data_IF_148492802394
#
_entry.id   IF_148492802394
#
_cell.length_a   1.000
_cell.length_b   1.000
_cell.length_c   1.000
_cell.angle_alpha   90.00
_cell.angle_beta   90.00
_cell.angle_gamma   90.00
#
_symmetry.space_group_name_H-M   'P 1'
#
loop_
_entity.id
_entity.type
_entity.pdbx_description
1 polymer ?
#
# COMPACT_ATOMS: atom_id res chain seq x y z
N UNK A 1 13.76 -18.58 0.00
CA UNK A 1 12.78 -18.67 -1.45
C UNK A 1 12.06 -19.42 -1.56
N UNK A 2 10.80 -18.93 -1.40
CA UNK A 2 9.33 -19.64 -1.46
C UNK A 2 9.08 -20.73 -2.34
N UNK A 3 8.80 -22.03 -2.01
CA UNK A 3 8.48 -23.14 -2.66
C UNK A 3 6.86 -22.93 -3.42
N UNK A 4 6.70 -23.17 -3.65
CA UNK A 4 5.20 -23.09 -4.84
C UNK A 4 4.09 -23.44 -3.75
N UNK A 5 4.12 -24.77 -2.89
CA UNK A 5 3.37 -25.40 -1.82
C UNK A 5 3.18 -24.40 -1.25
N UNK A 6 4.24 -22.73 -0.48
CA UNK A 6 3.80 -22.41 0.69
C UNK A 6 3.48 -21.18 -0.18
N UNK A 7 3.13 -20.94 -1.45
CA UNK A 7 2.56 -19.70 -1.86
C UNK A 7 1.29 -19.70 -0.90
N UNK A 8 0.75 -18.76 -0.79
CA UNK A 8 -0.98 -18.36 -0.30
C UNK A 8 -2.02 -18.82 -1.58
N UNK A 9 -1.45 -17.10 -2.53
CA UNK A 9 -1.72 -16.95 -3.53
C UNK A 9 -1.92 -18.15 -4.71
N UNK A 10 -2.66 -18.85 -4.65
CA UNK A 10 -2.45 -20.02 -5.94
C UNK A 10 -2.99 -20.05 -6.72
N UNK A 11 -3.89 -19.09 -7.54
CA UNK A 11 -4.53 -18.37 -8.19
C UNK A 11 -4.41 -16.95 -8.64
N UNK A 12 -2.89 -16.84 -8.11
CA UNK A 12 -2.81 -14.99 -8.54
C UNK A 12 -2.95 -14.68 -9.78
N UNK A 13 -2.55 -15.20 -10.95
CA UNK A 13 -2.49 -14.87 -12.43
C UNK A 13 -4.00 -15.42 -13.12
N UNK A 14 -4.80 -15.83 -12.53
CA UNK A 14 -6.34 -16.25 -12.85
C UNK A 14 -5.91 -17.98 -14.11
N UNK A 15 -4.94 -18.64 -13.95
CA UNK A 15 -4.97 -19.58 -14.53
C UNK A 15 -5.86 -20.53 -14.54
N UNK A 16 -6.51 -20.45 -13.01
CA UNK A 16 -7.48 -21.82 -12.46
C UNK A 16 -9.05 -21.36 -12.34
N UNK A 17 -9.84 -21.63 -12.01
CA UNK A 17 -11.49 -21.68 -11.90
C UNK A 17 -11.41 -20.69 -10.67
N UNK A 18 -11.42 -19.36 -10.83
CA UNK A 18 -11.92 -18.12 -9.86
C UNK A 18 -13.18 -18.69 -8.55
N UNK A 19 -13.84 -19.15 -9.19
CA UNK A 19 -15.71 -19.78 -8.23
C UNK A 19 -15.22 -20.98 -7.48
N UNK A 20 -15.93 -20.91 -6.73
CA UNK A 20 -15.94 -21.78 -5.45
C UNK A 20 -15.58 -23.26 -5.29
N UNK A 21 -15.85 -23.82 -6.67
CA UNK A 21 -15.26 -25.31 -6.48
C UNK A 21 -13.98 -24.90 -6.92
N UNK A 22 -13.32 -24.39 -8.10
CA UNK A 22 -12.00 -24.22 -8.05
C UNK A 22 -10.94 -23.35 -6.90
N UNK A 23 -11.75 -22.93 -6.02
CA UNK A 23 -11.11 -22.56 -4.63
C UNK A 23 -11.11 -23.42 -3.58
N UNK A 24 -12.17 -24.23 -3.53
CA UNK A 24 -12.31 -25.38 -2.67
C UNK A 24 -10.95 -26.28 -2.71
N UNK A 25 -11.05 -26.59 -4.44
CA UNK A 25 -10.09 -27.62 -4.78
C UNK A 25 -8.41 -26.65 -4.36
N UNK A 26 -8.78 -25.52 -4.17
CA UNK A 26 -7.62 -24.79 -3.85
C UNK A 26 -7.29 -24.85 -1.85
N UNK A 27 -8.25 -25.00 -1.15
CA UNK A 27 -8.18 -25.08 0.17
C UNK A 27 -8.80 -23.45 0.53
N UNK A 28 -9.27 -23.36 0.31
CA UNK A 28 -10.38 -22.66 0.55
C UNK A 28 -11.33 -23.02 1.07
N UNK A 29 -11.85 -22.53 2.43
CA UNK A 29 -13.62 -22.81 3.09
C UNK A 29 -12.57 -24.73 4.01
N UNK A 30 -11.86 -25.05 3.39
CA UNK A 30 -11.45 -26.10 4.60
C UNK A 30 -11.36 -25.87 5.82
N UNK A 31 -12.04 -26.48 7.37
CA UNK A 31 -12.03 -26.47 7.74
C UNK A 31 -12.64 -25.38 8.39
N UNK A 32 -12.99 -24.63 7.96
CA UNK A 32 -13.49 -23.48 8.30
C UNK A 32 -14.53 -23.18 9.65
N UNK A 33 -15.16 -24.39 9.63
CA UNK A 33 -16.20 -24.41 11.02
C UNK A 33 -15.24 -24.80 12.05
N UNK A 34 -14.43 -25.57 11.83
CA UNK A 34 -13.60 -26.17 12.91
C UNK A 34 -12.29 -25.03 13.51
N UNK A 35 -12.01 -23.70 12.66
CA UNK A 35 -11.25 -22.93 13.06
C UNK A 35 -11.95 -22.08 13.89
N UNK A 36 -13.24 -21.46 13.78
CA UNK A 36 -14.36 -21.15 14.27
C UNK A 36 -14.49 -21.47 15.77
N UNK A 37 -14.83 -23.13 15.85
CA UNK A 37 -15.29 -23.91 17.38
C UNK A 37 -14.14 -23.69 18.00
N UNK A 38 -12.85 -23.69 17.55
CA UNK A 38 -11.43 -22.93 18.64
C UNK A 38 -12.09 -21.43 19.11
N UNK A 39 -12.42 -20.79 18.66
CA UNK A 39 -13.39 -19.26 19.65
C UNK A 39 -12.23 -18.18 19.29
N UNK A 40 -12.91 -17.28 19.21
CA UNK A 40 -12.20 -15.51 19.20
C UNK A 40 -10.78 -15.59 19.74
N UNK A 41 -10.56 -16.15 20.83
CA UNK A 41 -9.32 -15.80 21.83
C UNK A 41 -8.11 -16.93 20.65
N UNK A 42 -8.52 -17.75 20.59
CA UNK A 42 -7.59 -18.84 19.79
C UNK A 42 -6.95 -18.17 18.36
N UNK A 43 -7.94 -17.41 17.49
CA UNK A 43 -7.77 -17.21 16.37
C UNK A 43 -7.13 -15.96 16.47
N UNK A 44 -7.49 -14.96 17.55
CA UNK A 44 -6.24 -13.87 17.53
C UNK A 44 -4.64 -13.93 18.08
N UNK A 45 -4.70 -14.83 18.90
CA UNK A 45 -3.62 -15.54 19.62
C UNK A 45 -2.80 -16.76 18.29
N UNK A 46 -3.27 -17.31 17.43
CA UNK A 46 -2.77 -17.66 16.49
C UNK A 46 -2.07 -16.61 15.28
N UNK A 47 -3.21 -15.37 15.15
CA UNK A 47 -2.67 -14.19 14.36
C UNK A 47 -1.86 -13.87 14.87
N UNK A 48 -1.56 -13.03 16.33
CA UNK A 48 -0.35 -12.89 17.14
C UNK A 48 1.04 -13.70 16.74
N UNK A 49 0.87 -14.75 17.10
CA UNK A 49 2.25 -15.38 17.01
C UNK A 49 2.37 -16.00 15.34
N UNK A 50 1.54 -15.87 14.82
CA UNK A 50 1.89 -15.74 13.26
C UNK A 50 2.97 -14.45 12.73
N UNK A 51 3.17 -13.55 13.65
CA UNK A 51 3.96 -12.05 13.11
C UNK A 51 3.49 -11.48 12.35
N UNK A 52 2.17 -11.81 11.70
CA UNK A 52 1.57 -10.85 10.44
C UNK A 52 1.68 -9.53 10.67
N UNK A 53 2.42 -8.68 10.02
CA UNK A 53 1.97 -7.35 9.66
C UNK A 53 1.46 -6.72 8.60
N UNK A 54 0.86 -5.46 8.66
CA UNK A 54 -0.16 -5.10 8.24
C UNK A 54 0.02 -4.76 6.62
N UNK A 55 0.09 -5.28 5.32
CA UNK A 55 -0.14 -5.79 4.35
C UNK A 55 -0.54 -4.42 3.48
N UNK A 56 -0.74 -3.25 4.01
CA UNK A 56 -1.44 -1.70 3.54
C UNK A 56 -0.48 -0.84 3.47
N UNK A 57 0.56 -0.97 3.82
CA UNK A 57 1.45 0.15 3.65
C UNK A 57 2.31 -0.09 4.94
N UNK A 58 1.67 0.36 6.41
CA UNK A 58 1.93 1.05 7.82
C UNK A 58 3.36 -0.34 8.72
N UNK A 59 2.45 -1.50 8.00
CA UNK A 59 3.36 -2.96 8.74
C UNK A 59 2.75 -2.77 10.44
N UNK A 60 1.64 -2.33 10.48
CA UNK A 60 1.29 -2.51 12.06
C UNK A 60 1.10 -4.01 12.19
N UNK A 61 1.37 -4.75 13.05
CA UNK A 61 0.84 -5.83 13.68
C UNK A 61 -0.17 -6.40 14.05
N UNK A 62 -1.00 -7.87 12.72
CA UNK A 62 -2.32 -7.73 12.30
C UNK A 62 -3.14 -8.43 13.88
N UNK A 63 -2.76 -9.16 14.45
CA UNK A 63 -3.42 -10.01 15.41
C UNK A 63 -3.27 -8.90 16.72
N UNK A 64 -2.37 -7.68 16.68
CA UNK A 64 -2.28 -7.02 17.89
C UNK A 64 -3.58 -6.15 17.60
N UNK A 65 -4.03 -5.82 16.17
CA UNK A 65 -5.14 -5.01 15.97
C UNK A 65 -6.34 -5.45 16.37
N UNK A 66 -6.92 -6.73 15.75
CA UNK A 66 -7.93 -7.00 15.88
C UNK A 66 -8.08 -7.61 17.60
N UNK A 67 -7.40 -7.67 18.65
CA UNK A 67 -7.14 -7.74 19.87
C UNK A 67 -7.67 -6.19 20.32
N UNK A 68 -7.83 -5.50 19.84
CA UNK A 68 -7.95 -3.78 20.04
C UNK A 68 -9.43 -3.57 19.94
N UNK A 69 -10.38 -4.38 19.35
CA UNK A 69 -11.70 -4.44 19.26
C UNK A 69 -12.63 -5.09 20.58
N UNK A 70 -13.39 -4.41 20.89
CA UNK A 70 -14.08 -4.81 22.24
C UNK A 70 -14.74 -6.22 22.29
N UNK A 71 -14.23 -6.94 23.45
CA UNK A 71 -15.12 -8.51 23.43
C UNK A 71 -16.37 -8.49 23.26
N UNK A 72 -16.62 -7.37 23.97
CA UNK A 72 -18.48 -7.32 24.52
C UNK A 72 -19.14 -5.96 24.39
N UNK A 73 -19.89 -5.88 23.33
CA UNK A 73 -20.60 -4.99 23.16
C UNK A 73 -21.19 -4.13 24.43
N UNK A 74 -20.74 -3.56 25.21
CA UNK A 74 -21.05 -2.93 26.63
C UNK A 74 -22.48 -2.04 26.35
N UNK A 75 -22.42 -1.00 24.85
CA UNK A 75 -23.70 -0.07 24.91
C UNK A 75 -24.32 -0.49 23.47
N UNK A 76 -24.27 -1.71 23.33
CA UNK A 76 -25.18 -2.54 22.37
C UNK A 76 -24.57 -2.00 21.10
N UNK A 77 -23.69 -1.40 20.85
CA UNK A 77 -23.38 -0.87 19.31
C UNK A 77 -22.85 -2.35 18.63
N UNK A 78 -22.89 -2.71 17.74
CA UNK A 78 -22.02 -3.96 16.92
C UNK A 78 -21.04 -3.59 16.26
N UNK A 79 -20.07 -4.56 16.47
CA UNK A 79 -19.27 -4.13 15.77
C UNK A 79 -18.45 -4.28 13.99
N UNK A 80 -18.02 -4.05 13.61
CA UNK A 80 -17.36 -3.68 12.05
C UNK A 80 -16.14 -4.31 11.54
N UNK A 81 -16.01 -4.92 10.95
CA UNK A 81 -15.30 -5.21 9.77
C UNK A 81 -15.45 -4.29 8.43
N UNK A 82 -14.05 -3.92 8.24
CA UNK A 82 -14.07 -2.80 7.08
C UNK A 82 -12.63 -3.19 6.44
N UNK A 83 -12.49 -3.80 5.23
CA UNK A 83 -11.97 -4.32 4.33
C UNK A 83 -11.55 -3.31 3.10
N UNK A 84 -10.10 -2.59 3.30
CA UNK A 84 -9.80 -1.67 2.44
C UNK A 84 -9.07 -2.42 1.48
N UNK A 85 -10.17 -2.30 0.47
CA UNK A 85 -10.02 -2.79 -1.44
C UNK A 85 -9.78 -2.16 -2.45
N UNK A 86 -9.18 -0.41 -1.80
CA UNK A 86 -9.45 0.79 -2.77
C UNK A 86 -7.87 1.29 -3.22
N UNK A 87 -6.85 0.71 -2.64
CA UNK A 87 -5.24 0.28 -3.63
C UNK A 87 -5.19 1.38 -4.58
N UNK A 88 -4.97 2.66 -4.56
CA UNK A 88 -5.08 4.03 -5.13
C UNK A 88 -3.74 3.95 -5.37
N UNK A 89 -2.77 3.42 -4.31
CA UNK A 89 -1.51 3.77 -4.19
C UNK A 89 -0.43 3.17 -5.36
N UNK A 90 0.58 4.61 -6.15
CA UNK A 90 0.92 4.45 -7.50
C UNK A 90 1.88 3.10 -7.48
N UNK A 91 1.46 2.20 -8.15
CA UNK A 91 2.63 1.14 -8.22
C UNK A 91 1.96 -0.06 -7.56
N UNK A 92 0.98 0.17 -7.30
CA UNK A 92 0.17 -1.24 -6.27
C UNK A 92 -0.94 -1.97 -7.31
N UNK A 93 -0.87 -3.17 -7.21
CA UNK A 93 -2.05 -3.80 -8.00
C UNK A 93 -2.01 -5.24 -7.37
N UNK A 94 -1.75 -5.27 -6.04
CA UNK A 94 -2.25 -6.91 -5.56
C UNK A 94 -3.04 -7.35 -5.03
N UNK A 95 -3.94 -6.32 -4.53
CA UNK A 95 -5.66 -6.56 -4.37
C UNK A 95 -5.78 -6.72 -5.05
N UNK A 96 -6.03 -5.88 -6.00
CA UNK A 96 -6.64 -6.05 -7.51
C UNK A 96 -6.70 -7.69 -8.00
N UNK A 97 -5.54 -8.22 -8.04
CA UNK A 97 -5.43 -9.88 -8.17
C UNK A 97 -5.88 -10.85 -7.51
N UNK A 98 -6.35 -10.51 -5.78
CA UNK A 98 -6.88 -11.42 -5.10
C UNK A 98 -8.37 -10.96 -5.03
N UNK A 99 -8.51 -10.22 -5.53
CA UNK A 99 -10.02 -9.44 -6.03
C UNK A 99 -10.93 -10.22 -7.13
N UNK A 100 -9.67 -10.41 -8.19
CA UNK A 100 -10.56 -10.91 -9.29
C UNK A 100 -10.31 -12.54 -10.11
N UNK A 101 -8.63 -13.17 -9.09
CA UNK A 101 -8.66 -14.39 -9.69
C UNK A 101 -8.95 -15.37 -8.68
N UNK A 102 -8.63 -14.82 -7.08
CA UNK A 102 -8.95 -15.83 -5.85
C UNK A 102 -10.04 -14.94 -5.15
N UNK A 103 -11.18 -14.38 -5.10
CA UNK A 103 -12.22 -13.62 -4.18
C UNK A 103 -12.77 -14.72 -3.03
N UNK A 104 -12.92 -16.04 -3.22
CA UNK A 104 -13.12 -16.78 -2.26
C UNK A 104 -12.08 -16.89 -0.87
N UNK A 105 -10.57 -16.67 -0.82
CA UNK A 105 -9.94 -16.00 0.08
C UNK A 105 -10.51 -14.90 1.14
N UNK A 106 -10.33 -13.95 0.24
CA UNK A 106 -10.85 -12.82 0.62
C UNK A 106 -11.88 -13.40 1.54
N UNK A 107 -13.10 -13.65 1.11
CA UNK A 107 -14.40 -13.74 1.94
C UNK A 107 -14.83 -14.53 2.80
N UNK A 108 -14.05 -15.95 2.91
CA UNK A 108 -13.32 -16.70 4.03
C UNK A 108 -12.59 -16.22 4.83
N UNK A 109 -11.53 -15.07 4.68
CA UNK A 109 -10.60 -14.10 5.51
C UNK A 109 -11.28 -13.19 6.44
N UNK A 110 -12.67 -12.25 5.49
CA UNK A 110 -13.86 -11.61 6.02
C UNK A 110 -14.31 -12.28 7.01
N UNK A 111 -14.73 -13.81 6.90
CA UNK A 111 -15.11 -14.46 8.32
C UNK A 111 -14.62 -14.52 8.71
N UNK A 112 -13.51 -15.06 9.65
CA UNK A 112 -12.76 -15.58 9.96
C UNK A 112 -12.48 -14.44 10.78
N UNK A 113 -11.84 -13.13 10.12
CA UNK A 113 -11.46 -12.21 11.20
C UNK A 113 -12.64 -11.51 11.58
N UNK A 114 -13.91 -11.16 10.95
CA UNK A 114 -14.88 -11.43 12.12
C UNK A 114 -15.66 -11.55 12.86
N UNK A 115 -15.19 -13.03 12.96
CA UNK A 115 -15.65 -13.59 14.26
C UNK A 115 -14.33 -13.49 15.37
N UNK A 116 -13.26 -13.51 15.08
CA UNK A 116 -12.29 -12.84 16.44
C UNK A 116 -12.57 -11.57 16.67
N UNK A 117 -12.86 -10.92 15.27
CA UNK A 117 -13.25 -9.73 16.42
C UNK A 117 -14.66 -9.34 17.18
N UNK A 118 -15.35 -10.03 16.59
CA UNK A 118 -17.37 -10.28 17.04
C UNK A 118 -17.89 -9.28 15.97
N UNK A 119 -17.68 -9.23 14.90
CA UNK A 119 -18.21 -8.25 14.27
C UNK A 119 -19.03 -8.81 12.63
N UNK A 120 -20.37 -9.21 13.44
CA UNK A 120 -21.22 -9.57 12.60
C UNK A 120 -21.35 -9.39 10.78
N UNK A 121 -20.90 -7.95 10.56
CA UNK A 121 -20.98 -7.54 9.14
C UNK A 121 -19.81 -6.96 9.09
N UNK A 122 -19.46 -7.08 7.77
CA UNK A 122 -18.46 -6.80 7.05
C UNK A 122 -18.58 -6.00 5.76
N UNK A 123 -17.56 -4.77 5.84
CA UNK A 123 -17.72 -4.19 4.58
C UNK A 123 -16.61 -4.04 3.95
N UNK A 124 -16.43 -4.76 2.43
CA UNK A 124 -15.30 -4.40 1.68
C UNK A 124 -15.57 -3.00 0.61
N UNK A 125 -14.53 -2.08 0.73
CA UNK A 125 -14.67 -1.16 -0.07
C UNK A 125 -13.47 -1.33 -0.88
N UNK A 126 -14.16 -1.37 -2.23
CA UNK A 126 -13.50 -1.53 -3.65
C UNK A 126 -13.72 -0.41 -3.97
N UNK A 127 -12.29 -0.47 -4.88
CA UNK A 127 -11.99 0.94 -5.58
C UNK A 127 -12.58 1.46 -6.41
N UNK A 128 -13.38 2.63 -7.08
CA UNK A 128 -14.52 2.94 -7.55
C UNK A 128 -14.02 2.35 -9.61
N UNK A 129 -12.81 2.56 -9.36
CA UNK A 129 -12.42 2.31 -10.78
C UNK A 129 -12.27 0.61 -11.08
N UNK A 130 -12.06 -0.34 -10.21
CA UNK A 130 -12.24 -1.45 -9.97
C UNK A 130 -13.65 -2.70 -10.06
N UNK A 131 -14.78 -2.05 -11.60
CA UNK A 131 -15.65 -2.26 -11.71
C UNK A 131 -15.40 -3.65 -12.06
N UNK A 132 -14.76 -4.48 -12.80
CA UNK A 132 -14.51 -5.92 -13.27
C UNK A 132 -14.30 -6.68 -11.76
N UNK A 133 -13.48 -6.00 -10.86
CA UNK A 133 -12.78 -6.91 -9.89
C UNK A 133 -14.37 -7.12 -8.49
N UNK A 134 -14.86 -5.75 -8.84
CA UNK A 134 -16.12 -5.99 -8.02
C UNK A 134 -17.05 -6.39 -7.92
N UNK A 135 -17.44 -6.34 -9.34
CA UNK A 135 -18.00 -7.51 -10.03
C UNK A 135 -18.13 -9.34 -9.64
N UNK A 136 -16.67 -9.29 -9.67
CA UNK A 136 -16.32 -10.72 -9.55
C UNK A 136 -16.38 -11.06 -8.17
N UNK A 137 -16.04 -10.21 -7.29
CA UNK A 137 -15.93 -10.12 -6.02
C UNK A 137 -17.27 -10.38 -5.53
N UNK A 138 -18.32 -9.72 -5.76
CA UNK A 138 -19.75 -9.72 -5.70
C UNK A 138 -20.34 -11.17 -6.09
N UNK A 139 -19.75 -11.52 -7.35
CA UNK A 139 -20.39 -12.62 -7.56
C UNK A 139 -19.71 -13.82 -6.92
N UNK A 140 -18.51 -13.88 -6.13
CA UNK A 140 -18.08 -14.68 -5.05
C UNK A 140 -18.76 -15.18 -3.74
N UNK A 141 -19.38 -13.79 -3.61
CA UNK A 141 -19.80 -13.43 -2.13
C UNK A 141 -21.38 -14.31 -2.55
N UNK A 142 -21.87 -14.06 -3.67
CA UNK A 142 -23.44 -14.52 -4.23
C UNK A 142 -22.81 -16.26 -4.05
N UNK A 143 -22.02 -16.74 -4.25
CA UNK A 143 -21.72 -18.47 -4.65
C UNK A 143 -21.92 -18.60 -2.91
N UNK A 144 -21.09 -17.79 -2.22
CA UNK A 144 -21.15 -18.12 -1.02
C UNK A 144 -22.48 -17.90 0.16
N UNK A 145 -23.09 -17.24 -0.30
CA UNK A 145 -24.32 -17.21 0.70
C UNK A 145 -25.27 -18.03 -0.14
N UNK A 146 -25.41 -18.47 -1.16
CA UNK A 146 -26.07 -19.72 -1.98
C UNK A 146 -25.52 -21.06 -1.64
N UNK A 147 -24.20 -21.33 -1.43
CA UNK A 147 -23.41 -22.45 -0.57
C UNK A 147 -23.62 -22.54 1.32
N UNK A 148 -24.11 -21.62 1.49
CA UNK A 148 -24.45 -21.24 2.89
C UNK A 148 -23.00 -21.37 4.02
N UNK A 149 -22.07 -20.77 2.87
CA UNK A 149 -20.89 -20.25 3.79
C UNK A 149 -20.84 -18.99 4.75
N UNK A 150 -21.76 -18.49 3.81
CA UNK A 150 -21.84 -17.04 4.84
C UNK A 150 -23.99 -16.56 5.27
N UNK A 151 -23.67 -15.96 5.66
CA UNK A 151 -25.41 -15.75 6.25
C UNK A 151 -25.54 -15.66 7.61
N UNK A 152 -27.37 -15.63 7.61
CA UNK A 152 -27.46 -15.81 8.88
C UNK A 152 -27.68 -16.77 9.47
N UNK A 153 -28.15 -18.02 8.79
CA UNK A 153 -27.65 -19.60 8.86
C UNK A 153 -27.06 -20.26 8.24
N UNK A 154 -25.54 -19.58 8.58
CA UNK A 154 -24.87 -20.26 7.25
C UNK A 154 -24.23 -21.76 8.05
N UNK A 155 -23.43 -22.43 7.71
CA UNK A 155 -22.92 -23.63 8.20
C UNK A 155 -22.31 -23.55 9.01
N UNK A 156 -21.16 -22.58 9.14
CA UNK A 156 -20.21 -22.31 10.52
C UNK A 156 -20.71 -22.11 11.62
N UNK A 157 -22.23 -21.81 11.55
CA UNK A 157 -23.05 -21.37 12.94
C UNK A 157 -22.61 -20.49 13.65
N UNK A 158 -22.72 -19.17 12.86
CA UNK A 158 -22.29 -17.86 13.46
C UNK A 158 -22.81 -16.67 12.36
N UNK A 159 -23.60 -15.98 12.68
CA UNK A 159 -24.54 -15.06 11.68
C UNK A 159 -23.55 -14.31 11.08
N UNK A 160 -23.05 -14.38 9.89
CA UNK A 160 -22.36 -12.72 8.99
C UNK A 160 -23.06 -12.66 7.95
N UNK A 161 -23.05 -11.50 7.72
CA UNK A 161 -23.14 -10.79 6.14
C UNK A 161 -21.95 -9.56 6.04
N UNK A 162 -21.67 -10.18 4.28
CA UNK A 162 -21.08 -9.14 3.92
C UNK A 162 -21.41 -8.27 3.12
N UNK A 163 -20.84 -7.40 3.00
CA UNK A 163 -21.63 -6.08 2.11
C UNK A 163 -20.09 -5.22 1.04
N UNK A 164 -20.50 -5.53 -0.01
CA UNK A 164 -19.79 -4.45 -1.09
C UNK A 164 -20.02 -3.12 -1.43
N UNK A 165 -18.88 -1.96 -0.79
CA UNK A 165 -18.97 -0.57 -1.39
C UNK A 165 -18.13 -0.22 -1.96
N UNK A 166 -18.04 0.98 -2.77
CA UNK A 166 -16.97 1.39 -3.63
C UNK A 166 -16.94 2.98 -3.72
N UNK A 167 -15.84 3.08 -3.75
CA UNK A 167 -15.06 4.74 -3.66
C UNK A 167 -15.84 4.88 -5.53
N UNK A 168 -15.32 6.50 -5.75
CA UNK A 168 -15.19 7.45 -6.60
C UNK A 168 -13.89 7.66 -7.38
N UNK A 169 -12.42 7.20 -7.15
CA UNK A 169 -11.32 7.36 -7.65
C UNK A 169 -10.71 8.48 -6.99
N UNK A 170 -10.38 8.35 -5.63
CA UNK A 170 -9.83 9.14 -4.42
C UNK A 170 -9.06 8.18 -3.48
N UNK A 171 -7.59 8.28 -3.75
CA UNK A 171 -6.64 7.77 -3.02
C UNK A 171 -6.85 7.98 -1.63
N UNK A 172 -7.47 9.57 -1.04
CA UNK A 172 -7.79 9.68 0.38
C UNK A 172 -8.36 9.05 0.71
N UNK A 173 -9.30 8.26 -0.13
CA UNK A 173 -10.77 7.19 0.54
C UNK A 173 -9.63 6.05 0.79
N UNK A 174 -8.25 5.43 0.55
CA UNK A 174 -7.72 4.50 1.19
C UNK A 174 -6.49 4.88 2.39
N UNK A 175 -7.17 5.90 2.88
CA UNK A 175 -6.64 5.88 4.10
C UNK A 175 -7.78 5.50 5.24
N UNK A 176 -7.24 4.79 6.41
CA UNK A 176 -8.27 4.23 7.29
C UNK A 176 -9.32 4.77 7.40
N UNK A 177 -9.50 6.13 8.60
CA UNK A 177 -10.63 7.27 8.72
C UNK A 177 -11.26 7.72 7.68
N UNK A 178 -10.50 8.11 6.65
CA UNK A 178 -11.44 8.54 5.70
C UNK A 178 -12.30 7.75 4.86
N UNK A 179 -12.01 6.51 4.67
CA UNK A 179 -12.67 5.09 4.21
C UNK A 179 -14.07 4.89 4.92
N UNK A 180 -13.80 5.21 6.43
CA UNK A 180 -14.90 5.37 7.06
C UNK A 180 -15.90 6.36 7.02
N UNK A 181 -15.33 7.28 6.78
CA UNK A 181 -16.54 8.83 6.36
C UNK A 181 -16.73 8.27 5.19
N UNK A 182 -15.76 8.20 4.29
CA UNK A 182 -16.75 7.93 3.06
C UNK A 182 -17.84 6.72 2.69
N UNK A 183 -17.60 5.88 3.66
CA UNK A 183 -18.36 4.40 3.93
C UNK A 183 -20.08 5.32 4.37
N UNK A 184 -19.71 6.08 5.21
CA UNK A 184 -20.91 6.92 5.87
C UNK A 184 -21.88 7.55 5.05
N UNK A 185 -20.90 8.11 3.84
CA UNK A 185 -21.82 8.83 2.77
C UNK A 185 -21.62 10.32 2.29
N UNK A 186 -20.38 10.37 3.86
CA UNK A 186 -20.06 11.98 3.69
C UNK A 186 -18.46 12.10 2.71
N UNK A 187 -17.92 13.28 2.71
CA UNK A 187 -16.39 13.31 2.48
C UNK A 187 -15.81 12.06 2.42
N UNK A 188 -14.60 11.83 1.63
CA UNK A 188 -13.83 11.10 1.84
C UNK A 188 -12.28 11.88 2.58
N UNK A 189 -12.76 12.24 4.08
CA UNK A 189 -11.68 13.56 5.01
C UNK A 189 -11.81 12.62 5.94
N UNK A 190 -9.91 12.40 6.05
CA UNK A 190 -9.81 11.57 7.50
C UNK A 190 -10.03 12.18 8.78
N UNK A 191 -10.23 11.32 9.93
CA UNK A 191 -10.88 12.17 11.12
C UNK A 191 -9.71 12.12 11.91
N UNK A 192 -9.33 13.27 12.97
CA UNK A 192 -7.96 13.17 13.85
C UNK A 192 -8.42 12.11 14.45
N UNK A 193 -6.94 11.54 15.15
CA UNK A 193 -6.71 10.63 16.34
C UNK A 193 -6.03 11.21 17.37
N UNK A 194 -6.75 11.13 18.41
CA UNK A 194 -8.27 10.14 19.08
C UNK A 194 -9.10 10.90 18.84
N UNK A 195 -10.27 9.90 18.87
CA UNK A 195 -10.96 8.73 19.25
C UNK A 195 -9.94 7.82 17.83
N UNK A 196 -10.03 6.26 18.66
CA UNK A 196 -9.40 5.77 17.03
C UNK A 196 -10.65 4.48 16.86
N UNK A 197 -10.43 4.13 15.78
CA UNK A 197 -11.26 3.18 14.65
C UNK A 197 -12.08 2.04 15.43
N UNK A 198 -11.22 1.54 17.12
CA UNK A 198 -11.33 0.55 17.34
C UNK A 198 -12.74 0.49 18.39
N UNK A 199 -12.81 2.17 18.83
CA UNK A 199 -13.41 2.44 19.78
C UNK A 199 -14.71 3.32 19.16
N UNK A 200 -14.51 3.98 18.45
CA UNK A 200 -15.54 4.94 17.08
C UNK A 200 -15.05 4.90 16.03
N UNK A 201 -15.80 3.88 15.19
CA UNK A 201 -15.11 3.87 13.78
C UNK A 201 -16.87 4.15 13.04
N UNK A 202 -16.94 3.04 11.93
CA UNK A 202 -18.42 3.22 11.46
C UNK A 202 -19.67 3.33 11.76
N UNK A 203 -20.12 4.03 12.16
CA UNK A 203 -21.52 4.68 12.30
C UNK A 203 -21.12 4.59 13.50
N UNK A 204 -19.76 5.38 14.04
CA UNK A 204 -19.77 5.35 15.34
C UNK A 204 -19.81 4.37 16.27
N UNK A 205 -19.78 3.23 15.61
CA UNK A 205 -19.40 1.53 16.44
C UNK A 205 -18.15 1.65 16.33
N UNK A 206 -17.30 0.23 17.00
CA UNK A 206 -16.28 -0.34 17.23
C UNK A 206 -15.99 -0.92 15.78
N UNK A 207 -14.69 -0.15 15.07
CA UNK A 207 -14.24 -0.99 13.63
C UNK A 207 -12.91 -1.31 13.36
N UNK A 208 -12.30 -1.97 12.80
CA UNK A 208 -11.02 -2.23 12.69
C UNK A 208 -10.98 -2.28 10.96
N UNK A 209 -10.19 -1.51 10.33
CA UNK A 209 -9.71 -1.35 9.10
C UNK A 209 -8.54 -1.98 8.81
N UNK A 210 -8.90 -3.32 8.17
CA UNK A 210 -7.66 -4.13 7.74
C UNK A 210 -7.32 -3.96 5.91
N UNK A 211 -6.40 -4.37 5.25
CA UNK A 211 -6.20 -4.35 3.77
C UNK A 211 -6.72 -5.44 3.16
N UNK A 212 -6.87 -5.55 1.93
CA UNK A 212 -7.16 -6.85 1.31
C UNK A 212 -6.52 -7.87 1.64
N UNK A 213 -5.20 -7.86 0.66
CA UNK A 213 -3.92 -9.09 1.51
C UNK A 213 -3.95 -9.66 3.11
N UNK A 214 -4.16 -8.60 3.83
CA UNK A 214 -3.86 -9.17 5.46
C UNK A 214 -5.46 -10.07 6.25
N UNK A 215 -5.96 -9.59 5.44
CA UNK A 215 -7.28 -10.72 5.47
C UNK A 215 -7.59 -11.64 4.88
N UNK A 216 -6.72 -12.19 3.29
CA UNK A 216 -6.67 -12.61 2.62
C UNK A 216 -5.77 -13.93 3.08
N UNK A 217 -4.80 -13.48 3.77
CA UNK A 217 -3.79 -14.59 4.49
C UNK A 217 -4.03 -15.44 5.63
N UNK A 218 -4.95 -14.97 6.04
CA UNK A 218 -5.88 -15.27 7.58
C UNK A 218 -6.08 -16.23 7.88
N UNK A 219 -6.77 -17.21 6.74
CA UNK A 219 -7.44 -18.60 6.78
C UNK A 219 -6.54 -19.49 6.29
N UNK A 220 -5.68 -19.35 5.56
CA UNK A 220 -4.30 -20.17 5.47
C UNK A 220 -3.57 -20.27 6.61
N UNK A 221 -3.24 -19.16 7.38
CA UNK A 221 -2.61 -18.91 8.59
C UNK A 221 -2.77 -19.86 9.35
N UNK A 222 -4.42 -19.65 9.93
CA UNK A 222 -5.24 -20.15 10.90
C UNK A 222 -5.16 -22.25 10.75
N UNK A 223 -5.20 -22.42 8.77
CA UNK A 223 -5.16 -23.59 8.68
C UNK A 223 -3.94 -24.75 9.04
N UNK A 224 -2.81 -23.34 8.64
CA UNK A 224 -1.08 -24.28 8.57
C UNK A 224 -0.71 -23.94 9.78
N UNK A 225 -0.85 -23.18 10.41
CA UNK A 225 -0.52 -22.94 12.16
C UNK A 225 0.82 -21.52 11.78
N UNK A 226 0.21 -20.56 13.21
CA UNK A 226 1.27 -19.88 13.06
C UNK A 226 2.67 -19.91 12.98
N UNK A 227 3.19 -21.07 13.45
CA UNK A 227 4.42 -21.62 13.13
C UNK A 227 4.77 -21.61 12.05
N UNK A 228 4.15 -22.21 11.10
CA UNK A 228 4.86 -22.02 9.14
C UNK A 228 4.86 -20.65 8.70
N UNK A 229 3.81 -20.06 8.88
CA UNK A 229 3.97 -18.69 8.62
C UNK A 229 5.20 -17.89 9.25
N UNK A 230 5.62 -17.82 10.71
CA UNK A 230 6.06 -17.43 11.65
C UNK A 230 7.84 -17.93 10.90
N UNK A 231 7.94 -19.16 10.33
CA UNK A 231 9.02 -19.72 10.04
C UNK A 231 9.77 -19.17 8.47
N UNK A 232 8.68 -18.59 7.76
CA UNK A 232 9.39 -18.02 6.52
C UNK A 232 9.55 -16.36 6.49
N UNK A 233 9.91 -16.15 6.12
CA UNK A 233 11.32 -14.47 6.76
C UNK A 233 11.88 -14.73 7.24
N UNK A 234 12.24 -13.17 8.22
CA UNK A 234 12.94 -12.81 8.92
C UNK A 234 12.61 -12.76 10.62
N UNK A 235 12.95 -12.64 11.95
CA UNK A 235 12.81 -12.20 12.73
C UNK A 235 11.90 -10.78 12.19
N UNK A 236 10.56 -10.15 13.39
CA UNK A 236 10.12 -9.17 13.05
C UNK A 236 9.27 -8.95 11.81
N UNK A 237 9.96 -9.84 10.34
CA UNK A 237 9.29 -9.29 8.83
C UNK A 237 9.24 -10.61 8.17
N UNK A 238 8.17 -11.55 8.80
CA UNK A 238 7.72 -13.12 8.83
C UNK A 238 6.59 -13.01 7.11
N UNK A 239 6.55 -14.08 7.36
CA UNK A 239 5.44 -14.47 5.98
C UNK A 239 6.15 -14.12 4.45
N UNK A 240 4.70 -14.35 3.82
CA UNK A 240 5.14 -14.11 2.43
C UNK A 240 4.23 -12.43 2.23
N UNK A 241 4.87 -12.12 1.10
CA UNK A 241 4.22 -10.58 0.87
C UNK A 241 4.10 -10.63 -0.99
N UNK A 242 3.26 -10.07 -1.16
CA UNK A 242 2.79 -9.82 -2.51
C UNK A 242 3.40 -8.42 -3.13
N UNK A 243 4.91 -8.82 -4.22
CA UNK A 243 5.51 -7.80 -4.57
C UNK A 243 4.92 -7.26 -5.93
N UNK A 244 5.03 -5.95 -6.16
CA UNK A 244 4.33 -5.23 -7.11
C UNK A 244 5.40 -4.76 -7.63
N UNK A 245 6.21 -5.41 -9.13
CA UNK A 245 7.27 -4.82 -9.49
C UNK A 245 7.00 -4.27 -10.99
N UNK A 246 7.37 -2.76 -10.97
CA UNK A 246 6.62 -1.88 -12.02
C UNK A 246 8.07 -1.26 -12.43
N UNK A 247 8.01 -0.35 -13.57
CA UNK A 247 9.02 0.73 -13.88
C UNK A 247 9.71 -0.19 -15.09
N UNK A 248 11.30 -0.28 -15.16
CA UNK A 248 11.77 -0.06 -16.02
C UNK A 248 12.67 -1.68 -15.72
N UNK A 249 12.09 -2.59 -15.46
CA UNK A 249 12.32 -4.13 -15.53
C UNK A 249 11.99 -4.89 -16.92
N UNK A 250 12.74 -5.67 -17.18
CA UNK A 250 12.32 -6.54 -18.31
C UNK A 250 11.15 -7.02 -18.53
N UNK A 251 10.38 -7.35 -17.65
CA UNK A 251 8.63 -8.14 -17.42
C UNK A 251 8.44 -8.02 -15.98
N UNK A 252 7.60 -6.67 -15.98
CA UNK A 252 6.66 -6.30 -15.04
C UNK A 252 5.99 -7.64 -14.31
N UNK A 253 5.49 -7.36 -13.21
CA UNK A 253 4.82 -8.54 -12.34
C UNK A 253 4.61 -8.48 -10.91
N UNK A 254 3.39 -8.79 -11.11
CA UNK A 254 2.83 -9.22 -9.55
C UNK A 254 3.75 -10.36 -9.01
N UNK A 255 3.94 -10.36 -7.93
CA UNK A 255 4.61 -12.20 -7.59
C UNK A 255 4.21 -12.48 -5.62
N UNK A 256 4.16 -13.39 -5.56
CA UNK A 256 3.84 -13.43 -3.81
C UNK A 256 5.18 -14.31 -3.55
N UNK A 257 6.34 -13.31 -2.89
CA UNK A 257 7.32 -14.33 -2.22
C UNK A 257 7.92 -13.97 -1.09
N UNK A 258 8.64 -14.81 -0.42
CA UNK A 258 8.90 -14.36 1.30
C UNK A 258 9.34 -12.80 1.55
N UNK A 259 9.02 -12.86 2.53
CA UNK A 259 9.28 -11.28 3.02
C UNK A 259 11.00 -11.06 2.97
N UNK A 260 11.79 -10.35 2.94
CA UNK A 260 13.30 -10.34 3.36
C UNK A 260 14.15 -11.06 2.43
N UNK A 261 13.20 -11.40 1.07
CA UNK A 261 13.82 -11.36 -0.59
C UNK A 261 15.02 -10.57 -0.85
N UNK A 262 16.50 -10.88 -1.02
CA UNK A 262 16.64 -9.55 -1.52
C UNK A 262 16.92 -8.42 -2.83
N UNK A 263 16.46 -7.51 -3.20
CA UNK A 263 16.06 -7.04 -4.29
C UNK A 263 16.50 -7.45 -5.30
N UNK A 264 17.79 -7.75 -5.78
CA UNK A 264 18.54 -8.11 -7.06
C UNK A 264 18.01 -10.12 -7.29
N UNK A 265 17.94 -10.32 -6.34
CA UNK A 265 16.93 -12.26 -6.59
C UNK A 265 16.18 -11.54 -6.96
N UNK A 266 14.72 -10.62 -6.59
CA UNK A 266 13.44 -10.46 -6.91
C UNK A 266 13.31 -9.97 -8.13
N UNK A 267 14.21 -8.93 -8.74
CA UNK A 267 14.06 -8.41 -9.77
C UNK A 267 14.65 -9.81 -10.81
N UNK A 268 15.81 -10.49 -10.60
CA UNK A 268 16.62 -11.12 -11.81
C UNK A 268 15.40 -12.86 -11.95
N UNK A 269 15.07 -12.72 -11.01
CA UNK A 269 14.58 -14.14 -11.04
C UNK A 269 12.38 -14.20 -11.39
N UNK A 270 12.20 -12.97 -10.59
CA UNK A 270 10.52 -12.74 -11.44
C UNK A 270 10.54 -12.16 -12.56
N UNK A 271 11.20 -10.88 -12.75
CA UNK A 271 11.32 -9.92 -13.54
C UNK A 271 12.00 -9.75 -14.74
N UNK A 272 13.36 -10.97 -14.42
CA UNK A 272 14.14 -10.98 -16.09
C UNK A 272 14.98 -10.12 -15.79
N UNK A 273 15.44 -8.88 -14.90
CA UNK A 273 16.34 -8.12 -14.71
C UNK A 273 15.82 -6.63 -15.01
N UNK A 274 16.69 -5.97 -14.68
CA UNK A 274 16.72 -4.48 -14.72
C UNK A 274 16.94 -3.95 -16.37
N UNK A 275 16.06 -3.40 -17.35
CA UNK A 275 15.66 -2.91 -17.95
C UNK A 275 17.36 -2.33 -18.78
N UNK A 276 17.94 -3.17 -20.22
CA UNK A 276 19.42 -2.58 -20.18
C UNK A 276 20.83 -2.89 -18.93
N UNK A 277 19.94 -3.88 -18.47
CA UNK A 277 21.37 -4.33 -17.68
C UNK A 277 21.55 -4.09 -15.75
N UNK A 278 21.76 -4.20 -14.78
CA UNK A 278 22.02 -3.90 -13.72
C UNK A 278 22.55 -2.63 -13.47
N UNK A 279 24.33 -2.86 -14.38
CA UNK A 279 24.52 -0.95 -14.16
C UNK A 279 23.34 0.25 -15.11
N UNK A 280 22.44 -0.32 -15.52
CA UNK A 280 21.64 0.85 -15.85
C UNK A 280 20.56 1.12 -14.63
N UNK A 281 20.69 0.35 -13.84
CA UNK A 281 19.79 0.75 -12.57
C UNK A 281 20.16 1.66 -11.73
N UNK A 282 18.98 3.47 -11.78
CA UNK A 282 19.51 4.93 -10.72
C UNK A 282 18.41 4.33 -9.77
N UNK A 283 17.75 4.35 -9.22
CA UNK A 283 16.90 4.59 -8.24
C UNK A 283 15.43 3.75 -8.16
N UNK A 284 15.07 3.25 -6.58
CA UNK A 284 13.86 2.42 -6.74
C UNK A 284 13.23 2.86 -5.69
N UNK A 285 12.12 2.62 -5.65
CA UNK A 285 10.98 3.34 -4.99
C UNK A 285 10.40 1.80 -4.46
N UNK A 286 10.68 1.51 -3.09
CA UNK A 286 10.83 0.41 -2.39
C UNK A 286 8.89 0.03 -2.21
N UNK A 287 8.27 0.41 -1.74
CA UNK A 287 7.38 0.35 -1.14
C UNK A 287 6.17 1.32 -1.75
N UNK A 288 5.65 1.81 -2.95
CA UNK A 288 4.75 2.46 -3.43
C UNK A 288 4.90 3.84 -3.09
N UNK A 289 4.77 4.73 -4.16
CA UNK A 289 4.56 6.10 -4.33
C UNK A 289 5.08 7.12 -2.89
N UNK A 290 4.37 6.25 -1.79
CA UNK A 290 4.70 7.10 -0.69
C UNK A 290 5.75 7.04 0.38
N UNK A 291 7.16 6.30 0.00
CA UNK A 291 8.13 6.11 0.37
C UNK A 291 9.13 7.03 -0.16
N UNK A 292 10.32 7.30 0.51
CA UNK A 292 11.77 7.43 -0.38
C UNK A 292 12.23 6.59 -1.47
N UNK A 293 12.91 7.36 -2.30
CA UNK A 293 13.37 6.34 -3.43
C UNK A 293 14.59 5.77 -2.65
N UNK A 294 15.22 5.08 -3.15
CA UNK A 294 16.76 4.24 -2.93
C UNK A 294 17.70 4.12 -3.92
N UNK A 295 18.84 4.81 -3.86
CA UNK A 295 19.71 4.22 -4.84
C UNK A 295 19.96 3.26 -5.12
N UNK A 296 20.89 2.86 -6.56
CA UNK A 296 20.95 1.59 -7.24
C UNK A 296 22.14 1.25 -5.73
N UNK A 297 23.30 1.58 -5.68
CA UNK A 297 24.18 1.35 -4.93
C UNK A 297 23.94 0.75 -3.28
N UNK A 298 22.49 1.39 -2.73
CA UNK A 298 22.09 1.21 -1.47
C UNK A 298 20.81 -0.27 -1.90
N UNK A 299 19.91 -0.50 -2.46
CA UNK A 299 18.84 -0.66 -2.98
C UNK A 299 19.28 -2.42 -3.08
N UNK A 300 20.41 -2.45 -4.18
CA UNK A 300 20.64 -3.69 -5.27
C UNK A 300 20.83 -4.97 -4.47
N UNK A 301 21.45 -5.55 -3.05
CA UNK A 301 22.00 -6.29 -2.50
C UNK A 301 20.48 -6.31 -1.37
N UNK A 302 19.41 -5.08 -0.78
CA UNK A 302 19.00 -5.02 0.48
C UNK A 302 17.52 -5.83 0.31
N UNK A 303 17.29 -6.09 1.42
CA UNK A 303 16.05 -7.59 2.31
C UNK A 303 15.11 -6.83 1.41
N UNK A 304 14.12 -7.25 1.24
CA UNK A 304 12.47 -6.26 0.72
C UNK A 304 12.18 -6.59 1.96
N UNK A 305 12.17 -5.65 3.32
CA UNK A 305 11.55 -6.33 4.08
C UNK A 305 11.25 -4.71 4.91
N UNK A 306 10.15 -4.95 5.97
CA UNK A 306 10.17 -3.13 6.77
C UNK A 306 11.49 -2.83 7.67
N UNK A 307 11.78 -3.61 8.23
CA UNK A 307 13.22 -3.16 9.10
C UNK A 307 14.57 -2.91 8.19
N UNK A 308 14.63 -3.39 7.35
CA UNK A 308 15.74 -3.31 6.30
C UNK A 308 15.99 -1.85 5.40
N UNK A 309 14.59 -1.74 5.17
CA UNK A 309 14.15 -0.64 4.32
C UNK A 309 13.97 0.54 5.22
N UNK A 310 13.79 0.50 6.65
CA UNK A 310 13.19 1.44 7.68
C UNK A 310 14.66 2.08 7.42
N UNK A 311 15.97 1.02 7.83
CA UNK A 311 17.27 1.48 7.99
C UNK A 311 18.06 2.48 6.59
N UNK A 312 17.33 2.09 5.93
CA UNK A 312 17.50 3.31 4.38
C UNK A 312 16.65 4.39 4.36
N UNK A 313 16.08 4.82 5.66
CA UNK A 313 14.91 5.89 5.38
C UNK A 313 14.17 5.75 4.43
N UNK A 314 13.74 4.75 3.95
CA UNK A 314 12.65 4.27 2.97
C UNK A 314 11.44 3.51 4.02
N UNK A 315 10.77 2.78 3.45
CA UNK A 315 9.88 1.90 3.52
C UNK A 315 9.07 0.70 3.09
N UNK A 316 8.66 -0.58 3.60
CA UNK A 316 8.38 -1.43 2.30
C UNK A 316 6.80 -1.00 1.76
N UNK A 317 6.38 -0.27 2.77
CA UNK A 317 4.65 0.00 2.01
C UNK A 317 3.71 -0.95 1.72
N UNK A 318 3.33 -0.87 0.56
CA UNK A 318 2.44 -1.90 0.16
C UNK A 318 3.43 -2.93 -0.60
N UNK A 319 4.65 -2.88 -0.78
CA UNK A 319 5.53 -3.58 -1.47
C UNK A 319 5.24 -3.49 -2.82
N UNK A 320 4.92 -2.49 -3.35
CA UNK A 320 4.98 -1.82 -4.86
C UNK A 320 6.43 -1.34 -5.06
N UNK A 321 7.11 -2.34 -6.05
CA UNK A 321 8.82 -1.91 -5.93
C UNK A 321 8.57 -0.98 -7.61
N UNK A 322 8.79 0.23 -7.50
CA UNK A 322 9.02 1.37 -8.49
C UNK A 322 9.95 1.14 -9.18
N UNK A 323 11.04 0.60 -10.13
CA UNK A 323 12.14 0.19 -10.73
C UNK A 323 12.54 1.80 -11.54
N UNK A 324 13.46 2.36 -11.42
CA UNK A 324 13.74 3.41 -12.33
C UNK A 324 15.05 3.27 -13.15
N UNK A 325 15.36 3.03 -14.05
CA UNK A 325 16.48 3.30 -14.91
C UNK A 325 17.77 4.26 -15.20
N UNK A 326 18.68 4.85 -15.79
CA UNK A 326 19.26 5.82 -16.22
C UNK A 326 18.90 6.92 -17.35
N UNK A 327 17.97 6.12 -17.96
CA UNK A 327 16.97 6.79 -18.68
C UNK A 327 16.21 7.80 -18.23
N UNK A 328 16.00 7.57 -16.89
CA UNK A 328 14.38 8.34 -16.43
C UNK A 328 15.19 9.84 -15.89
N UNK A 329 14.46 10.74 -16.14
CA UNK A 329 14.27 12.13 -15.58
C UNK A 329 14.31 11.70 -13.38
N UNK A 330 14.15 11.83 -12.86
CA UNK A 330 14.18 11.42 -11.72
C UNK A 330 13.17 12.32 -11.17
N UNK A 331 13.68 13.92 -11.55
CA UNK A 331 13.43 15.29 -11.17
C UNK A 331 11.70 15.11 -11.66
N UNK A 332 11.48 15.00 -12.76
CA UNK A 332 10.00 14.58 -13.49
C UNK A 332 9.44 13.90 -13.09
N UNK A 333 10.07 12.70 -12.50
CA UNK A 333 9.36 11.26 -11.91
C UNK A 333 8.62 11.58 -10.55
N UNK A 334 9.38 12.15 -9.71
CA UNK A 334 8.73 12.46 -8.48
C UNK A 334 7.93 14.44 -8.41
N UNK A 335 8.29 15.35 -9.87
CA UNK A 335 7.30 15.99 -9.81
C UNK A 335 5.91 15.59 -10.33
N UNK A 336 6.04 14.39 -11.27
CA UNK A 336 4.46 13.61 -11.12
C UNK A 336 3.98 13.17 -10.04
N UNK A 337 5.11 12.50 -9.18
CA UNK A 337 4.39 12.03 -7.93
C UNK A 337 3.45 12.99 -7.22
N UNK A 338 4.43 14.12 -6.90
CA UNK A 338 4.36 15.01 -5.89
C UNK A 338 2.66 15.74 -6.72
N UNK A 339 2.36 15.92 -8.05
CA UNK A 339 0.95 16.31 -8.59
C UNK A 339 0.20 15.39 -8.33
N UNK A 340 0.40 13.77 -8.44
CA UNK A 340 -0.56 13.01 -7.79
C UNK A 340 -1.08 13.32 -6.35
N UNK A 341 0.04 13.47 -5.17
CA UNK A 341 -0.98 14.07 -3.64
C UNK A 341 -0.90 15.47 -3.54
N UNK A 342 -0.60 16.04 -4.68
CA UNK A 342 -1.26 17.18 -4.86
C UNK A 342 -2.83 16.82 -5.17
N UNK A 343 -2.98 16.14 -6.21
CA UNK A 343 -4.41 15.63 -6.60
C UNK A 343 -5.41 15.01 -6.13
N UNK A 344 -4.78 13.74 -5.76
CA UNK A 344 -5.68 13.51 -4.02
C UNK A 344 -5.78 13.62 -3.26
N UNK A 345 -5.04 14.89 -2.40
CA UNK A 345 -5.20 15.62 -1.41
C UNK A 345 -6.63 15.93 -1.41
N UNK A 346 -7.69 14.95 0.38
CA UNK A 346 -8.59 15.55 0.44
C UNK A 346 -8.91 17.20 0.75
N UNK A 347 -7.38 18.11 1.07
CA UNK A 347 -7.87 19.70 1.06
C UNK A 347 -8.19 20.00 2.55
N UNK A 348 -8.59 18.84 3.63
CA UNK A 348 -8.98 19.23 4.82
C UNK A 348 -8.06 20.02 5.19
N UNK A 349 -6.79 19.74 5.86
CA UNK A 349 -6.16 20.46 6.56
C UNK A 349 -5.06 21.44 6.26
N UNK A 350 -4.42 22.06 6.06
CA UNK A 350 -4.10 23.29 5.88
C UNK A 350 -2.42 22.93 5.34
N UNK A 351 -1.76 22.30 6.01
CA UNK A 351 -0.46 22.00 5.95
C UNK A 351 -0.20 21.16 4.73
N UNK A 352 -1.26 19.74 4.39
CA UNK A 352 -1.11 19.21 3.02
C UNK A 352 -2.04 19.89 2.03
N UNK A 353 -3.08 20.66 2.61
CA UNK A 353 -4.11 20.85 1.34
C UNK A 353 -3.09 22.07 0.08
N UNK A 354 -2.25 23.12 1.28
CA UNK A 354 -1.56 23.96 0.65
C UNK A 354 0.27 24.10 0.27
N UNK A 355 0.21 22.63 0.88
CA UNK A 355 2.03 22.66 0.91
C UNK A 355 2.18 21.65 -0.27
N UNK A 356 1.24 20.60 -0.51
CA UNK A 356 1.39 19.72 -1.59
C UNK A 356 1.36 20.52 -2.76
N UNK A 357 0.29 21.58 -2.97
CA UNK A 357 0.31 22.37 -4.24
C UNK A 357 1.38 23.21 -4.60
N UNK A 358 2.02 23.85 -3.69
CA UNK A 358 3.16 24.50 -3.22
C UNK A 358 4.62 23.58 -3.65
N UNK A 359 4.57 22.36 -3.00
CA UNK A 359 5.67 21.31 -3.22
C UNK A 359 5.88 21.15 -4.47
N UNK A 360 4.48 20.47 -5.30
CA UNK A 360 4.25 20.10 -6.51
C UNK A 360 5.03 21.85 -7.39
N UNK A 361 4.75 22.90 -7.27
CA UNK A 361 4.85 23.67 -7.99
C UNK A 361 6.37 24.14 -8.37
N UNK A 362 7.30 24.05 -6.97
CA UNK A 362 8.35 24.04 -7.14
C UNK A 362 9.34 23.25 -7.40
N UNK A 363 8.87 21.80 -7.29
CA UNK A 363 9.79 20.84 -8.06
C UNK A 363 9.13 20.51 -9.30
N UNK A 364 8.32 21.16 -10.10
CA UNK A 364 7.82 21.27 -11.56
C UNK A 364 9.04 22.25 -12.21
N UNK A 365 9.71 23.56 -11.38
CA UNK A 365 9.93 24.58 -11.76
C UNK A 365 11.86 24.03 -11.79
N UNK A 366 11.76 23.57 -10.92
CA UNK A 366 13.32 22.33 -10.28
C UNK A 366 13.36 21.27 -11.70
N UNK A 367 12.55 20.37 -12.02
CA UNK A 367 12.47 20.26 -13.20
C UNK A 367 12.47 20.42 -14.63
N UNK A 368 12.19 21.39 -14.61
CA UNK A 368 12.25 22.38 -15.56
C UNK A 368 13.92 23.47 -15.66
N UNK A 369 14.31 23.09 -14.24
CA UNK A 369 15.65 23.87 -14.44
C UNK A 369 15.33 26.08 -13.61
N UNK A 370 14.53 26.24 -13.91
CA UNK A 370 13.67 27.78 -13.69
C UNK A 370 13.77 27.71 -12.10
N UNK A 371 14.36 26.86 -10.77
CA UNK A 371 14.34 27.27 -9.71
C UNK A 371 15.89 27.61 -9.86
N UNK A 372 16.16 28.37 -8.51
CA UNK A 372 17.24 28.84 -7.91
C UNK A 372 17.53 28.11 -7.13
N UNK A 373 19.06 27.61 -6.51
CA UNK A 373 19.74 26.59 -5.93
C UNK A 373 18.97 26.72 -4.84
N UNK A 374 18.76 27.77 -3.86
CA UNK A 374 18.40 28.47 -2.53
C UNK A 374 16.87 27.53 -2.41
N UNK A 375 16.39 27.42 -3.29
CA UNK A 375 15.06 26.54 -3.63
C UNK A 375 15.24 25.27 -3.17
N UNK A 376 15.97 24.78 -3.63
CA UNK A 376 16.21 23.26 -2.40
C UNK A 376 15.95 22.94 -1.44
N UNK A 377 16.96 24.06 -0.36
CA UNK A 377 16.92 23.96 0.92
C UNK A 377 15.54 24.13 1.17
N UNK A 378 15.07 25.15 1.24
CA UNK A 378 13.14 26.00 1.39
C UNK A 378 12.60 24.58 0.60
N UNK A 379 12.68 23.98 -0.04
CA UNK A 379 11.43 23.14 -1.02
C UNK A 379 11.77 21.77 0.61
N UNK A 380 13.11 21.55 0.66
CA UNK A 380 13.11 20.43 2.10
C UNK A 380 12.51 21.11 3.32
N UNK A 381 12.87 22.59 3.46
CA UNK A 381 12.32 23.31 5.13
C UNK A 381 10.44 22.49 4.73
N UNK A 382 10.05 23.05 3.94
CA UNK A 382 8.56 22.76 3.33
C UNK A 382 7.91 21.37 3.60
N UNK A 383 8.70 20.67 3.17
CA UNK A 383 8.63 19.18 3.39
C UNK A 383 8.35 18.91 4.59
N UNK A 384 9.45 19.09 6.02
CA UNK A 384 9.13 19.18 7.18
C UNK A 384 8.13 19.58 7.67
N UNK A 385 7.75 21.29 7.44
CA UNK A 385 6.47 21.93 7.93
C UNK A 385 5.34 21.02 7.41
N UNK A 386 5.23 19.99 6.38
CA UNK A 386 4.42 19.28 5.96
C UNK A 386 3.69 17.98 6.75
N UNK A 387 5.06 17.04 6.12
CA UNK A 387 5.52 16.06 7.37
C UNK A 387 5.36 16.27 8.88
N UNK A 388 4.02 15.07 9.90
CA UNK A 388 3.90 15.15 11.08
C UNK A 388 3.42 15.98 11.51
N UNK A 389 2.31 17.21 10.68
CA UNK A 389 1.70 18.69 10.88
C UNK A 389 0.21 18.05 10.30
N UNK A 390 -0.26 17.06 9.51
CA UNK A 390 -1.54 16.67 8.88
C UNK A 390 -2.58 15.72 9.68
N UNK A 391 -3.34 15.76 9.16
CA UNK A 391 -4.31 14.85 10.00
C UNK A 391 -3.91 13.24 9.70
N UNK A 392 -3.22 13.05 8.41
CA UNK A 392 -3.49 11.93 8.47
C UNK A 392 -1.78 11.79 7.71
N UNK A 393 -1.52 10.37 7.44
CA UNK A 393 -0.47 9.74 6.55
C UNK A 393 0.44 10.80 5.18
N UNK A 394 -1.44 10.80 4.35
CA UNK A 394 -0.75 11.88 3.14
C UNK A 394 -0.05 12.77 2.97
N UNK A 395 -0.05 13.28 4.00
CA UNK A 395 1.37 14.81 4.30
C UNK A 395 2.51 14.29 4.21
N UNK A 396 2.92 13.16 4.92
CA UNK A 396 4.22 12.21 5.43
C UNK A 396 4.51 11.82 3.64
N UNK A 397 3.70 11.35 2.77
CA UNK A 397 3.52 10.70 1.33
C UNK A 397 3.68 11.15 0.61
N UNK A 398 3.54 12.44 0.97
CA UNK A 398 3.77 13.27 -0.08
C UNK A 398 5.14 14.28 -0.14
N UNK A 399 5.37 14.31 1.39
CA UNK A 399 6.92 14.62 1.42
C UNK A 399 7.86 13.92 1.23
N UNK A 400 7.82 12.65 1.64
CA UNK A 400 8.64 11.68 1.37
C UNK A 400 9.69 11.20 0.10
N UNK A 401 8.58 11.18 -1.06
CA UNK A 401 9.29 11.40 -2.23
C UNK A 401 10.09 12.69 -2.75
N UNK A 402 9.64 13.27 -2.13
CA UNK A 402 10.60 14.75 -2.67
C UNK A 402 11.77 14.63 -1.69
N UNK A 403 11.81 14.78 -0.02
CA UNK A 403 12.56 14.23 0.37
C UNK A 403 14.15 13.55 0.14
N UNK A 404 13.45 11.86 -0.07
CA UNK A 404 14.27 11.02 -1.14
C UNK A 404 14.81 11.24 -2.22
N UNK A 405 14.25 12.47 -3.25
CA UNK A 405 14.61 13.07 -4.55
C UNK A 405 16.13 14.24 -3.36
N UNK A 406 16.02 15.01 -2.79
CA UNK A 406 16.90 15.79 -2.88
C UNK A 406 17.84 14.95 -1.59
N UNK A 407 17.82 14.13 -1.08
CA UNK A 407 18.65 13.18 -0.41
C UNK A 407 19.71 12.91 -0.81
N UNK A 408 19.03 12.53 -2.12
CA UNK A 408 19.78 11.71 -2.90
C UNK A 408 20.87 11.85 -3.94
N UNK A 409 19.57 12.73 -5.09
CA UNK A 409 20.04 13.54 -6.19
C UNK A 409 20.03 14.94 -6.48
N UNK A 410 20.20 15.62 -5.05
CA UNK A 410 20.51 16.64 -4.80
C UNK A 410 21.07 17.13 -6.18
N UNK A 411 22.92 16.77 -6.49
CA UNK A 411 23.49 17.22 -7.30
C UNK A 411 23.12 17.18 -8.78
N UNK A 412 22.07 16.55 -8.98
CA UNK A 412 21.49 16.07 -10.15
C UNK A 412 20.39 17.38 -10.64
N UNK A 413 19.43 17.86 -9.52
CA UNK A 413 18.83 18.91 -9.47
C UNK A 413 19.58 20.53 -9.34
N UNK A 414 20.93 20.27 -9.07
CA UNK A 414 21.52 21.80 -8.92
C UNK A 414 22.68 21.72 -10.47
N UNK A 415 22.43 20.75 -11.26
CA UNK A 415 23.38 20.29 -12.84
C UNK A 415 21.82 21.20 -13.73
N UNK A 416 20.93 20.20 -13.12
CA UNK A 416 19.67 21.28 -14.37
C UNK A 416 19.27 22.69 -13.92
N UNK A 417 19.52 22.97 -12.88
CA UNK A 417 19.54 24.57 -12.52
C UNK A 417 20.74 25.15 -13.32
N UNK A 418 21.76 24.63 -13.11
CA UNK A 418 23.14 25.41 -13.92
C UNK A 418 23.21 25.47 -15.36
N UNK A 419 22.79 24.07 -15.89
CA UNK A 419 22.40 24.09 -17.05
C UNK A 419 21.57 24.72 -17.63
N UNK A 420 20.28 25.10 -16.76
CA UNK A 420 19.25 26.23 -17.73
C UNK A 420 19.87 27.70 -17.28
N UNK A 421 20.46 27.95 -15.86
CA UNK A 421 21.15 29.64 -16.44
C UNK A 421 22.15 30.14 -17.68
N UNK A 422 22.95 28.86 -17.96
CA UNK A 422 23.89 28.94 -18.62
C UNK A 422 23.27 29.08 -20.26
N UNK A 423 21.74 28.14 -20.30
CA UNK A 423 21.18 28.95 -21.65
C UNK A 423 20.53 30.09 -21.77
N UNK A 424 20.62 30.67 -20.38
CA UNK A 424 19.67 32.10 -20.52
C UNK A 424 20.62 33.09 -20.77
N UNK A 425 22.08 33.21 -20.79
CA UNK A 425 22.86 33.23 -20.99
C UNK A 425 23.50 33.73 -22.43
N UNK A 426 22.90 32.72 -22.81
CA UNK A 426 23.70 32.44 -24.66
C UNK A 426 22.19 32.49 -25.53
N UNK A 427 22.03 33.95 -26.12
CA UNK A 427 20.51 34.46 -26.78
C UNK A 427 20.62 33.07 -28.26
N UNK A 428 19.42 33.10 -28.76
CA UNK A 428 18.98 32.26 -29.73
C UNK A 428 20.03 32.45 -30.93
N UNK A 429 20.97 33.61 -31.42
CA UNK A 429 21.94 33.67 -31.89
C UNK A 429 23.67 32.72 -31.72
N UNK A 430 23.60 32.75 -30.52
CA UNK A 430 24.91 32.47 -29.98
C UNK A 430 25.92 33.53 -29.17
N UNK A 431 25.21 34.19 -28.89
CA UNK A 431 25.98 35.45 -28.49
C UNK A 431 25.68 35.66 -27.10
N UNK A 432 26.70 35.44 -26.25
CA UNK A 432 26.36 36.16 -24.79
C UNK A 432 25.55 37.50 -24.48
N UNK A 433 25.07 37.55 -23.53
CA UNK A 433 24.06 38.70 -23.19
C UNK A 433 25.49 39.58 -22.33
N UNK A 434 25.68 40.63 -23.09
CA UNK A 434 26.65 41.20 -21.78
C UNK A 434 25.74 41.85 -20.80
N UNK A 435 24.47 41.88 -20.87
CA UNK A 435 23.88 42.36 -19.68
C UNK A 435 23.99 41.96 -18.14
N UNK A 436 24.32 40.58 -18.40
CA UNK A 436 24.27 39.25 -16.94
C UNK A 436 25.92 39.57 -16.30
N UNK A 437 27.05 39.95 -17.38
CA UNK A 437 28.52 40.23 -16.99
C UNK A 437 28.38 41.46 -15.71
N UNK A 438 27.71 41.98 -15.41
CA UNK A 438 28.07 43.08 -13.74
C UNK A 438 27.69 42.75 -12.83
N UNK A 439 27.29 41.67 -12.75
CA UNK A 439 26.63 41.27 -11.13
C UNK A 439 27.98 40.39 -10.91
N UNK A 440 29.55 40.57 -10.74
CA UNK A 440 30.14 39.62 -10.19
C UNK A 440 31.99 40.82 -10.32
N UNK A 441 31.88 41.49 -9.16
CA UNK A 441 32.93 42.07 -8.81
C UNK A 441 32.57 42.42 -7.39
#
# INVERSE_FOLDING_TARGET
MLDDKDRIFKNLYGLHDWGLEGARRRGAWDGTKAIIDKGRDWIINEMKASGLRGRGGAGFPTGLKWSFMPKESTDGRPSYLVVNADESEPGTCKDREIMRHDPHLLVEGCLLASFAMGAHACYIYVRGEFIRERERLQAAIDQAYDAKLVGKENVNGWPFDIYVAHGAGAYICGEETALLESLEGKKGQPRLKPPFPANVGLYGCPTTVNNVESIAVAPDILRRGAAWFAAIGRPNNVGTKLFCVSGHVERPCNVEEEMGIPFRELIERHCGGIRGGWDNLKAVIPGGSSVRMVPAEQIIDTPMDFDSLGKLRSGLGTAAVIVMDKSTDLIRAIARISYFYKHESCGQCTPCREGTGWMWRVLTRMAEGRAHKREIDMLLEVTKQVEGHTICALGDAAAWPIQGLIAHFRHEIEARIDQYSHKADIDDTGVRDPVNMVAAE
#
